data_IF_773153691893
#
_entry.id   IF_773153691893
#
_cell.length_a   1.000
_cell.length_b   1.000
_cell.length_c   1.000
_cell.angle_alpha   90.00
_cell.angle_beta   90.00
_cell.angle_gamma   90.00
#
_symmetry.space_group_name_H-M   'P 1'
#
loop_
_entity.id
_entity.type
_entity.pdbx_description
1 polymer ?
#
# COMPACT_ATOMS: atom_id res chain seq x y z
N UNK A 1 -3.17 -3.89 15.42
CA UNK A 1 -2.55 -3.13 14.19
C UNK A 1 -3.68 -2.19 13.47
N UNK A 2 -2.92 -1.09 13.20
CA UNK A 2 -3.56 0.02 12.54
C UNK A 2 -2.73 0.55 11.12
N UNK A 3 -3.66 1.63 10.78
CA UNK A 3 -2.95 1.89 9.27
C UNK A 3 -1.28 2.67 9.51
N UNK A 4 -1.09 3.35 10.27
CA UNK A 4 0.07 3.32 10.92
C UNK A 4 1.11 2.33 10.93
N UNK A 5 1.08 1.61 11.75
CA UNK A 5 1.60 0.28 12.26
C UNK A 5 2.49 -0.42 10.56
N UNK A 6 1.02 -0.62 9.58
CA UNK A 6 1.45 -0.92 8.35
C UNK A 6 2.17 -0.18 7.77
N UNK A 7 1.91 1.36 7.45
CA UNK A 7 2.69 2.41 6.37
C UNK A 7 4.05 2.49 7.50
N UNK A 8 4.35 1.99 8.84
CA UNK A 8 5.41 2.18 9.87
C UNK A 8 6.02 0.84 8.95
N UNK A 9 6.01 -0.64 9.18
CA UNK A 9 6.77 -1.75 8.52
C UNK A 9 6.69 -1.50 6.97
N UNK A 10 5.56 -0.56 6.34
CA UNK A 10 6.73 -0.87 4.72
C UNK A 10 7.91 0.15 4.44
N UNK A 11 7.57 1.29 5.57
CA UNK A 11 9.06 2.03 5.87
C UNK A 11 10.50 1.59 5.52
N UNK A 12 10.09 0.50 6.96
CA UNK A 12 11.67 -0.07 7.44
C UNK A 12 11.48 -0.82 6.58
N UNK A 13 11.05 -1.24 6.17
CA UNK A 13 11.27 -2.73 5.25
C UNK A 13 11.86 -2.34 3.79
N UNK A 14 11.59 -0.90 3.26
CA UNK A 14 11.90 0.03 2.41
C UNK A 14 12.89 -0.35 1.34
N UNK A 15 14.07 -0.22 2.17
CA UNK A 15 15.33 -0.97 1.57
C UNK A 15 15.39 -2.09 0.91
N UNK A 16 14.75 -3.23 1.66
CA UNK A 16 14.55 -4.54 1.68
C UNK A 16 13.52 -4.78 -0.16
N UNK A 17 12.86 -4.20 0.41
CA UNK A 17 11.46 -4.48 -1.38
C UNK A 17 12.30 -4.10 -2.28
N UNK A 18 13.01 -2.47 -2.29
CA UNK A 18 13.48 -2.01 -3.66
C UNK A 18 14.77 -2.92 -4.19
N UNK A 19 15.39 -3.53 -2.74
CA UNK A 19 16.53 -4.08 -3.64
C UNK A 19 16.01 -5.78 -4.30
N UNK A 20 15.53 -6.71 -3.60
CA UNK A 20 14.68 -7.76 -3.68
C UNK A 20 13.64 -8.28 -4.63
N UNK A 21 12.83 -7.24 -4.49
CA UNK A 21 11.75 -7.38 -5.53
C UNK A 21 11.51 -5.94 -6.33
N UNK A 22 11.98 -5.23 -6.28
CA UNK A 22 12.55 -3.68 -7.47
C UNK A 22 10.96 -3.39 -7.19
N UNK A 23 10.53 -2.96 -5.98
CA UNK A 23 9.49 -2.35 -5.49
C UNK A 23 9.85 -0.76 -5.56
N UNK A 24 9.55 -0.07 -6.56
CA UNK A 24 10.01 1.30 -6.08
C UNK A 24 9.04 2.04 -5.34
N UNK A 25 7.73 2.25 -5.25
CA UNK A 25 6.41 2.82 -4.36
C UNK A 25 5.37 1.52 -4.30
N UNK A 26 5.30 1.48 -3.01
CA UNK A 26 3.95 0.51 -2.49
C UNK A 26 2.55 1.37 -1.87
N UNK A 27 1.60 1.43 -2.00
CA UNK A 27 0.15 1.77 -1.42
C UNK A 27 -0.54 1.32 -1.10
N UNK A 28 -1.12 1.29 0.55
CA UNK A 28 -1.78 0.88 0.93
C UNK A 28 -3.35 1.09 0.42
N UNK A 29 -4.36 0.70 0.38
CA UNK A 29 -5.81 0.95 0.07
C UNK A 29 -6.45 0.44 0.46
N UNK A 30 -8.07 0.34 0.14
CA UNK A 30 -9.11 -0.50 1.37
C UNK A 30 -9.59 0.22 2.43
N UNK A 31 -10.15 -0.83 3.25
CA UNK A 31 -10.50 -0.37 4.63
C UNK A 31 -9.92 0.17 5.64
N UNK A 32 -8.07 -0.26 5.20
CA UNK A 32 -7.29 0.06 6.77
C UNK A 32 -7.06 1.94 6.06
N UNK A 33 -6.92 2.19 4.70
CA UNK A 33 -6.90 3.72 4.57
C UNK A 33 -7.95 4.30 5.29
N UNK A 34 -9.60 3.89 4.80
CA UNK A 34 -10.53 4.39 4.95
C UNK A 34 -10.97 4.85 6.55
N UNK A 35 -10.53 4.02 7.33
CA UNK A 35 -10.61 3.70 8.99
C UNK A 35 -11.81 2.49 9.24
N UNK A 36 -12.26 1.95 8.46
CA UNK A 36 -13.51 0.65 8.08
C UNK A 36 -12.86 -0.52 8.35
N UNK A 37 -11.70 -0.99 8.63
CA UNK A 37 -11.36 -1.79 8.98
C UNK A 37 -11.93 -2.71 9.95
N UNK A 38 -12.09 -4.31 9.81
CA UNK A 38 -12.51 -4.87 11.51
C UNK A 38 -11.33 -5.98 11.53
N UNK A 39 -11.90 -6.55 12.91
CA UNK A 39 -10.76 -7.77 12.93
C UNK A 39 -10.27 -8.63 11.72
N UNK A 40 -11.32 -8.92 11.50
CA UNK A 40 -11.49 -9.86 10.18
C UNK A 40 -10.96 -9.38 8.92
N UNK A 41 -10.85 -8.04 8.57
CA UNK A 41 -10.16 -7.56 7.60
C UNK A 41 -8.89 -7.93 7.23
N UNK A 42 -8.67 -7.83 5.58
CA UNK A 42 -7.66 -8.06 5.13
C UNK A 42 -6.68 -6.78 4.47
N UNK A 43 -5.32 -6.63 4.29
CA UNK A 43 -4.41 -6.21 3.87
C UNK A 43 -4.28 -5.65 2.32
N UNK A 44 -4.54 -4.73 2.31
CA UNK A 44 -4.49 -4.26 0.74
C UNK A 44 -3.35 -3.19 -0.01
N UNK A 45 -2.81 -4.16 -0.69
CA UNK A 45 -1.31 -3.15 -1.33
C UNK A 45 -1.19 -3.58 -2.62
N UNK A 46 -0.92 -2.17 -2.98
CA UNK A 46 -0.87 -2.32 -4.80
C UNK A 46 0.81 -1.22 -5.12
N UNK A 47 1.53 -1.97 -6.09
CA UNK A 47 2.50 -1.79 -6.52
C UNK A 47 2.24 -0.81 -7.71
N UNK A 48 2.56 0.31 -7.68
CA UNK A 48 2.18 1.51 -8.32
C UNK A 48 2.63 1.15 -10.14
N UNK A 49 4.08 0.33 -10.55
CA UNK A 49 4.42 0.61 -11.54
C UNK A 49 3.50 -0.40 -12.47
N UNK A 50 2.59 -1.93 -11.53
CA UNK A 50 1.84 -3.07 -12.34
C UNK A 50 0.44 -2.50 -12.13
N UNK A 51 -0.27 -1.28 -11.96
CA UNK A 51 -1.58 -0.71 -12.09
C UNK A 51 -2.02 -0.40 -13.61
N UNK A 52 -2.88 -1.14 -13.91
CA UNK A 52 -3.30 -1.13 -15.31
C UNK A 52 -3.95 0.27 -15.48
N UNK A 53 -3.81 0.71 -16.48
CA UNK A 53 -4.05 2.09 -16.62
C UNK A 53 -5.57 2.49 -16.06
N UNK A 54 -6.28 1.80 -16.53
CA UNK A 54 -7.90 1.58 -16.92
C UNK A 54 -8.39 2.15 -15.27
N UNK A 55 -7.46 0.97 -14.15
CA UNK A 55 -7.35 1.11 -12.67
C UNK A 55 -6.68 1.80 -12.22
N UNK A 56 -5.59 2.50 -12.39
CA UNK A 56 -4.83 3.33 -11.77
C UNK A 56 -4.88 4.73 -11.36
N UNK A 57 -5.84 5.60 -11.72
CA UNK A 57 -6.85 7.01 -11.51
C UNK A 57 -7.10 6.38 -10.10
N UNK A 58 -8.08 5.84 -10.53
CA UNK A 58 -8.63 4.93 -9.09
C UNK A 58 -8.28 4.88 -7.89
N UNK A 59 -6.99 3.67 -7.55
CA UNK A 59 -6.20 2.94 -7.27
C UNK A 59 -5.35 4.33 -6.50
N UNK A 60 -4.47 5.76 -7.43
CA UNK A 60 -4.12 6.60 -6.77
C UNK A 60 -4.53 7.50 -6.17
N UNK A 61 -5.87 7.16 -6.66
CA UNK A 61 -6.52 8.39 -5.36
C UNK A 61 -7.17 7.81 -4.34
N UNK A 62 -7.15 6.49 -3.83
CA UNK A 62 -7.66 5.86 -2.65
C UNK A 62 -6.30 5.57 -1.80
N UNK A 63 -5.12 5.32 -2.27
CA UNK A 63 -3.78 4.97 -2.23
C UNK A 63 -2.80 5.72 -1.32
N UNK A 64 -2.70 5.23 -0.12
CA UNK A 64 -1.80 6.12 0.44
C UNK A 64 -0.15 5.52 0.50
N UNK A 65 0.54 6.16 -0.56
CA UNK A 65 1.87 5.06 -1.04
C UNK A 65 2.55 5.71 -0.09
N UNK A 66 4.16 4.88 0.34
CA UNK A 66 5.26 5.63 0.76
C UNK A 66 6.46 5.45 -0.11
N UNK A 67 6.78 6.35 -0.06
CA UNK A 67 7.98 7.09 -0.77
C UNK A 67 9.28 6.45 -0.53
#
# INVERSE_FOLDING_TARGET
>A
MGKEDILGFIRQNKHYLKEHFHIKRIGLFGSFVHNEQTEDSDIDIAREKYLKSYVKAQINNEAVYVE
#
